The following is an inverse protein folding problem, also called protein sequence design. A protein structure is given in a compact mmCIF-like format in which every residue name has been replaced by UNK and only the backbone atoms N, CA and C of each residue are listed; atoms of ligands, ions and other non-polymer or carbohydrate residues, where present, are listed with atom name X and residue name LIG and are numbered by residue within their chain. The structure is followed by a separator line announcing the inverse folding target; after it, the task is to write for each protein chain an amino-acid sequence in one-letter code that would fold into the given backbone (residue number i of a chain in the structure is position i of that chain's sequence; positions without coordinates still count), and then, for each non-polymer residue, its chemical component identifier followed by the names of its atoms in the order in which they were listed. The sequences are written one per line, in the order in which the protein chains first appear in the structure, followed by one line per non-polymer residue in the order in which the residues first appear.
data_IF_550483422441
#
_entry.id   IF_550483422441
#
_cell.length_a   1.000
_cell.length_b   1.000
_cell.length_c   1.000
_cell.angle_alpha   90.00
_cell.angle_beta   90.00
_cell.angle_gamma   90.00
#
_symmetry.space_group_name_H-M   'P 1'
#
loop_
_entity.id
_entity.type
_entity.pdbx_description
1 polymer ?
#
# COMPACT_ATOMS: atom_id res chain seq x y z
N UNK A 1 32.20 82.76 -28.65
CA UNK A 1 32.55 81.50 -28.17
C UNK A 1 32.05 81.58 -26.47
N UNK A 2 31.24 80.90 -25.96
CA UNK A 2 30.38 80.74 -24.90
C UNK A 2 30.32 78.64 -24.84
N UNK A 3 31.33 78.68 -23.40
CA UNK A 3 31.55 77.40 -22.92
C UNK A 3 29.69 76.76 -22.25
N UNK A 4 29.89 75.48 -22.93
CA UNK A 4 29.27 74.69 -22.26
C UNK A 4 29.30 73.90 -21.32
N UNK A 5 28.32 74.08 -20.35
CA UNK A 5 28.17 73.26 -19.00
C UNK A 5 27.32 72.49 -18.77
N UNK A 6 28.39 70.75 -18.71
CA UNK A 6 27.40 69.82 -18.73
C UNK A 6 26.89 69.28 -17.18
N UNK A 7 25.67 69.24 -17.24
CA UNK A 7 25.27 69.18 -16.17
C UNK A 7 24.96 67.34 -15.90
N UNK A 8 25.59 67.12 -15.15
CA UNK A 8 26.25 65.70 -14.34
C UNK A 8 24.35 65.43 -14.10
N UNK A 9 23.67 64.75 -14.70
CA UNK A 9 22.93 63.89 -13.85
C UNK A 9 22.79 62.49 -13.15
N UNK A 10 22.82 62.63 -11.48
CA UNK A 10 23.09 61.04 -11.01
C UNK A 10 21.58 60.73 -11.22
N UNK A 11 21.45 59.75 -11.70
CA UNK A 11 20.44 58.80 -11.84
C UNK A 11 20.25 57.82 -10.72
N UNK A 12 19.83 58.45 -8.96
CA UNK A 12 19.66 57.29 -8.40
C UNK A 12 18.91 55.92 -8.87
N UNK A 13 19.53 54.70 -8.84
CA UNK A 13 19.13 53.38 -9.02
C UNK A 13 17.95 53.60 -7.96
N UNK A 14 16.88 52.97 -7.66
CA UNK A 14 16.31 51.92 -6.44
C UNK A 14 16.55 50.59 -6.54
N UNK A 15 16.99 50.16 -5.68
CA UNK A 15 17.61 48.33 -4.71
C UNK A 15 16.05 48.43 -4.57
N UNK A 16 15.35 47.69 -5.55
CA UNK A 16 14.50 46.48 -5.52
C UNK A 16 15.10 45.21 -4.46
N UNK A 17 14.82 45.43 -3.42
CA UNK A 17 14.75 44.29 -2.50
C UNK A 17 13.67 43.41 -2.62
N UNK A 18 13.93 42.05 -3.52
CA UNK A 18 13.42 41.13 -4.37
C UNK A 18 12.88 39.97 -2.58
N UNK A 19 12.09 40.51 -1.71
CA UNK A 19 11.16 39.59 -1.11
C UNK A 19 11.35 38.21 -2.05
N UNK A 20 12.27 37.50 -1.70
CA UNK A 20 12.14 36.15 -1.84
C UNK A 20 10.78 35.47 -1.41
N UNK A 21 9.89 35.49 -1.92
CA UNK A 21 8.44 34.33 -0.88
C UNK A 21 9.12 33.22 -1.42
N UNK A 22 9.80 32.56 -0.51
CA UNK A 22 9.55 31.20 -0.10
C UNK A 22 8.40 30.42 -0.05
N UNK A 23 8.18 30.19 -1.01
CA UNK A 23 7.07 29.32 -1.44
C UNK A 23 6.84 27.77 -0.68
N UNK A 24 6.33 28.24 0.59
CA UNK A 24 6.12 26.64 1.67
C UNK A 24 5.63 25.71 0.32
N UNK A 25 5.91 25.04 -0.38
CA UNK A 25 5.98 24.08 -0.88
C UNK A 25 4.57 23.58 -0.04
N UNK A 26 3.57 22.16 -0.55
CA UNK A 26 2.51 21.56 -0.02
C UNK A 26 3.54 20.74 1.42
N UNK A 27 3.38 21.06 2.50
CA UNK A 27 4.02 20.68 3.66
C UNK A 27 3.90 19.06 3.75
N UNK A 28 4.58 17.99 3.44
CA UNK A 28 4.80 16.84 2.94
C UNK A 28 4.67 16.40 4.37
N UNK A 29 3.47 15.67 5.04
CA UNK A 29 3.41 14.92 6.27
C UNK A 29 4.45 13.93 6.57
N UNK A 30 4.97 14.52 7.56
CA UNK A 30 6.32 13.87 8.41
C UNK A 30 5.49 12.12 8.12
N UNK A 31 6.12 11.50 7.69
CA UNK A 31 5.47 9.66 8.25
C UNK A 31 6.46 9.80 9.42
N UNK A 32 5.70 9.07 10.64
CA UNK A 32 6.39 8.44 11.71
C UNK A 32 6.71 6.88 11.46
N UNK A 33 8.34 6.68 11.57
CA UNK A 33 8.29 5.32 11.26
C UNK A 33 8.51 4.53 12.21
N UNK A 34 7.32 3.52 12.23
CA UNK A 34 6.57 2.47 12.59
C UNK A 34 7.36 1.38 11.94
N UNK A 35 7.51 0.96 10.63
CA UNK A 35 8.20 0.03 10.17
C UNK A 35 8.13 -1.01 10.45
N UNK A 36 9.18 -1.23 11.77
CA UNK A 36 9.75 -2.32 12.65
C UNK A 36 8.85 -2.43 13.65
N UNK A 37 7.87 -1.17 14.22
CA UNK A 37 7.47 -1.62 15.47
C UNK A 37 6.22 -1.47 15.52
N UNK A 38 5.29 -1.65 14.68
CA UNK A 38 4.06 -1.03 14.11
C UNK A 38 3.33 -2.22 15.21
N UNK A 39 2.17 -2.12 15.84
CA UNK A 39 1.37 -3.43 16.16
C UNK A 39 -0.54 -3.00 15.64
N UNK A 40 -0.28 -2.28 14.87
CA UNK A 40 -2.19 -1.91 14.08
C UNK A 40 -1.34 -1.76 12.77
N UNK A 41 -2.44 -2.27 11.80
CA UNK A 41 -2.19 -2.83 10.37
C UNK A 41 -3.28 -2.06 10.06
N UNK A 42 -3.67 -1.01 9.46
CA UNK A 42 -4.83 -0.80 8.45
C UNK A 42 -5.06 -1.48 6.83
N UNK A 43 -5.76 -1.90 6.75
CA UNK A 43 -6.24 -2.51 5.56
C UNK A 43 -6.92 -2.20 5.12
N UNK A 44 -6.51 -1.28 3.86
CA UNK A 44 -7.72 -0.81 2.72
C UNK A 44 -8.07 -1.82 1.77
N UNK A 45 -9.69 -2.24 1.60
CA UNK A 45 -10.16 -2.44 0.26
C UNK A 45 -10.24 -1.32 -0.46
N UNK A 46 -9.55 -1.57 -1.50
CA UNK A 46 -9.97 -0.14 -2.37
C UNK A 46 -11.10 -0.12 -3.29
N UNK A 47 -11.81 1.00 -3.43
CA UNK A 47 -13.24 1.16 -4.05
C UNK A 47 -14.60 0.91 -3.00
N UNK A 48 -15.82 0.90 -3.89
CA UNK A 48 -16.60 0.10 -2.78
C UNK A 48 -18.07 0.97 -3.40
N UNK A 49 -18.93 0.33 -2.93
CA UNK A 49 -20.53 0.93 -3.23
C UNK A 49 -20.38 1.17 -4.51
N UNK A 50 -20.71 2.67 -4.59
CA UNK A 50 -20.68 3.20 -5.98
C UNK A 50 -19.26 3.60 -6.85
N UNK A 51 -18.37 3.23 -6.68
CA UNK A 51 -16.91 3.20 -7.35
C UNK A 51 -16.65 1.70 -7.41
N UNK A 52 -16.79 1.20 -8.65
CA UNK A 52 -16.45 -0.11 -9.12
C UNK A 52 -14.98 -0.51 -9.15
N UNK A 53 -14.17 0.15 -9.36
CA UNK A 53 -12.85 0.09 -10.04
C UNK A 53 -12.95 -0.04 -11.48
N UNK A 54 -12.16 -0.91 -11.69
CA UNK A 54 -12.08 -1.19 -12.77
C UNK A 54 -13.13 -2.37 -12.75
N UNK A 55 -13.85 -2.49 -14.31
CA UNK A 55 -14.94 -3.72 -14.20
C UNK A 55 -14.77 -4.09 -15.88
N UNK A 56 -14.22 -5.45 -16.01
CA UNK A 56 -13.92 -6.25 -17.00
C UNK A 56 -14.56 -7.14 -17.08
N UNK A 57 -14.93 -7.77 -18.22
CA UNK A 57 -15.86 -8.87 -18.70
C UNK A 57 -15.19 -10.32 -17.54
N UNK A 58 -14.11 -10.41 -17.53
CA UNK A 58 -12.71 -11.55 -16.96
C UNK A 58 -12.86 -11.25 -15.23
N UNK A 59 -11.93 -10.17 -15.20
CA UNK A 59 -12.22 -9.77 -13.62
C UNK A 59 -13.52 -9.18 -12.83
N UNK A 60 -14.47 -8.95 -13.84
CA UNK A 60 -15.75 -8.13 -12.86
C UNK A 60 -15.74 -7.36 -12.39
N UNK A 61 -15.87 -6.73 -11.61
CA UNK A 61 -15.89 -5.22 -10.65
C UNK A 61 -14.70 -5.45 -9.49
N UNK A 62 -13.62 -4.75 -9.50
CA UNK A 62 -12.14 -4.64 -8.78
C UNK A 62 -12.85 -4.35 -7.26
N UNK A 63 -14.09 -3.81 -6.76
CA UNK A 63 -14.79 -3.63 -5.52
C UNK A 63 -14.89 -5.33 -4.77
N UNK A 64 -15.42 -5.92 -5.30
CA UNK A 64 -15.33 -6.97 -5.33
C UNK A 64 -14.28 -8.37 -4.63
N UNK A 65 -13.33 -7.91 -5.36
CA UNK A 65 -12.34 -8.79 -5.57
C UNK A 65 -10.91 -7.70 -4.47
N UNK A 66 -10.75 -6.73 -4.34
CA UNK A 66 -10.44 -6.05 -3.23
C UNK A 66 -10.84 -6.08 -1.70
N UNK A 67 -12.14 -6.65 -1.97
CA UNK A 67 -13.04 -6.59 -0.61
C UNK A 67 -12.38 -8.04 0.04
N UNK A 68 -12.98 -9.14 -0.48
CA UNK A 68 -12.14 -10.57 -0.47
C UNK A 68 -10.83 -10.77 0.04
N UNK A 69 -10.09 -10.12 -0.66
CA UNK A 69 -8.98 -10.27 -0.47
C UNK A 69 -8.25 -9.80 0.73
N UNK A 70 -8.77 -8.58 0.82
CA UNK A 70 -8.69 -7.25 2.04
C UNK A 70 -9.15 -8.08 3.79
N UNK A 71 -9.96 -8.71 3.39
CA UNK A 71 -11.23 -9.71 4.26
C UNK A 71 -10.06 -10.40 5.07
N UNK A 72 -9.66 -11.35 3.95
CA UNK A 72 -8.52 -13.06 4.03
C UNK A 72 -7.41 -11.76 4.84
N UNK A 73 -6.54 -11.11 4.17
CA UNK A 73 -5.51 -10.06 4.70
C UNK A 73 -5.71 -10.20 6.33
N UNK A 74 -6.66 -9.02 6.29
CA UNK A 74 -7.00 -9.05 7.79
C UNK A 74 -7.67 -9.89 8.93
N UNK A 75 -7.91 -11.28 8.36
CA UNK A 75 -7.90 -12.11 9.15
C UNK A 75 -6.51 -13.15 9.86
N UNK A 76 -5.40 -13.34 8.51
CA UNK A 76 -4.30 -14.15 8.93
C UNK A 76 -3.26 -13.06 9.68
N UNK A 77 -3.73 -11.66 9.53
CA UNK A 77 -2.81 -10.58 10.20
C UNK A 77 -3.76 -10.45 11.79
N UNK A 78 -4.59 -10.76 12.04
CA UNK A 78 -5.35 -11.08 13.34
C UNK A 78 -5.13 -12.68 13.79
N UNK A 79 -5.05 -13.44 13.30
CA UNK A 79 -4.78 -14.89 13.56
C UNK A 79 -2.99 -14.65 14.07
N UNK A 80 -2.22 -13.60 13.48
CA UNK A 80 -0.70 -13.38 13.70
C UNK A 80 -0.75 -12.65 14.94
N UNK A 81 -1.23 -12.15 15.82
CA UNK A 81 -1.51 -11.23 17.16
C UNK A 81 -1.75 -10.09 16.82
N UNK A 82 -2.07 -9.37 15.58
CA UNK A 82 -1.80 -8.22 15.14
C UNK A 82 -2.78 -7.57 15.60
N UNK A 83 -3.21 -6.17 15.77
CA UNK A 83 -4.93 -5.68 15.71
C UNK A 83 -4.70 -5.24 14.05
N UNK A 84 -5.71 -5.50 13.87
CA UNK A 84 -6.49 -4.90 12.60
C UNK A 84 -7.66 -3.84 12.28
N UNK A 85 -7.60 -2.82 11.41
CA UNK A 85 -8.66 -1.84 11.16
C UNK A 85 -8.53 -2.01 9.99
N UNK A 86 -9.90 -2.43 9.55
CA UNK A 86 -10.06 -2.05 7.92
C UNK A 86 -11.15 -0.29 7.76
N UNK A 87 -10.89 -0.36 6.35
CA UNK A 87 -11.45 0.86 6.38
C UNK A 87 -12.76 0.84 5.42
N UNK A 88 -13.35 -0.64 5.12
CA UNK A 88 -14.67 -1.08 5.11
C UNK A 88 -14.32 -2.84 4.67
N UNK A 89 -15.41 -3.14 5.62
CA UNK A 89 -15.59 -4.83 5.90
C UNK A 89 -17.10 -4.83 4.66
N UNK A 90 -17.67 -4.04 4.19
CA UNK A 90 -18.65 -4.49 3.09
C UNK A 90 -18.69 -3.61 2.09
N UNK A 91 -19.77 -3.68 1.19
CA UNK A 91 -19.62 -2.97 -0.34
C UNK A 91 -20.53 -1.56 0.16
N UNK A 92 -19.66 -1.02 0.75
CA UNK A 92 -19.99 1.01 1.05
C UNK A 92 -18.84 1.65 0.11
N UNK A 93 -19.12 2.84 -0.23
CA UNK A 93 -18.41 3.85 -0.52
C UNK A 93 -17.28 4.67 0.69
N UNK A 94 -16.27 4.45 0.81
CA UNK A 94 -15.40 5.16 1.31
C UNK A 94 -14.69 6.28 0.12
N UNK A 95 -14.56 7.71 0.90
CA UNK A 95 -13.76 8.32 -0.13
C UNK A 95 -12.34 8.12 0.23
N UNK A 96 -11.18 8.54 -0.74
CA UNK A 96 -9.80 8.58 -0.32
C UNK A 96 -9.69 9.58 0.61
N UNK A 97 -10.51 10.85 1.58
CA UNK A 97 -9.77 11.67 2.37
C UNK A 97 -10.82 10.32 3.74
N UNK A 98 -11.66 9.91 3.75
CA UNK A 98 -12.04 9.15 4.83
C UNK A 98 -11.25 7.91 5.40
N UNK A 99 -10.56 7.49 4.25
CA UNK A 99 -9.10 6.35 4.16
C UNK A 99 -8.54 6.84 4.74
N UNK A 100 -7.96 8.52 4.45
CA UNK A 100 -6.32 8.59 5.16
C UNK A 100 -7.08 8.94 6.46
N UNK A 101 -8.17 9.64 6.80
CA UNK A 101 -8.63 9.72 8.18
C UNK A 101 -8.52 8.53 9.10
N UNK A 102 -8.87 7.50 8.67
CA UNK A 102 -9.14 6.28 9.43
C UNK A 102 -7.99 5.83 9.64
N UNK A 103 -7.01 5.57 8.74
CA UNK A 103 -5.62 5.22 8.56
C UNK A 103 -4.89 6.61 9.84
N UNK A 104 -5.03 7.83 9.79
CA UNK A 104 -3.87 8.34 10.35
C UNK A 104 -5.01 8.71 12.11
N UNK A 105 -6.03 8.18 12.32
CA UNK A 105 -6.61 8.06 13.99
C UNK A 105 -6.12 6.87 14.22
N UNK A 106 -5.34 5.93 13.48
CA UNK A 106 -4.17 5.11 14.45
C UNK A 106 -3.32 5.36 14.74
N UNK A 107 -2.72 4.41 16.03
CA UNK A 107 -0.97 4.65 16.31
C UNK A 107 -0.65 3.54 16.27
N UNK A 108 0.95 3.58 15.73
CA UNK A 108 1.63 2.66 15.55
C UNK A 108 1.52 1.80 14.70
N UNK A 109 1.06 2.08 13.41
CA UNK A 109 0.48 1.49 12.27
C UNK A 109 1.14 1.72 11.30
N UNK A 110 0.93 0.44 10.12
CA UNK A 110 1.34 0.82 8.79
C UNK A 110 0.15 0.62 7.99
N UNK A 111 -0.21 1.09 6.96
CA UNK A 111 -1.33 1.32 6.22
C UNK A 111 -1.12 0.34 4.82
N UNK A 112 -2.18 -0.96 4.00
CA UNK A 112 -1.90 -1.80 3.51
C UNK A 112 -2.73 -1.75 2.31
N UNK A 113 -3.23 -0.82 1.65
CA UNK A 113 -4.39 -0.96 0.28
C UNK A 113 -3.91 -1.89 -0.74
N UNK A 114 -5.70 -2.48 -0.85
CA UNK A 114 -5.71 -3.72 -1.62
C UNK A 114 -6.65 -2.93 -3.22
N UNK A 115 -5.39 -3.18 -4.02
CA UNK A 115 -6.08 -3.20 -5.42
C UNK A 115 -6.10 -3.96 -6.41
N UNK A 116 -6.70 -4.20 -7.67
CA UNK A 116 -6.11 -4.63 -9.14
C UNK A 116 -6.15 -3.61 -9.85
N UNK A 117 -5.00 -3.88 -10.82
CA UNK A 117 -4.79 -3.09 -11.83
C UNK A 117 -5.70 -3.21 -13.13
N UNK A 118 -5.72 -1.96 -14.13
CA UNK A 118 -6.50 -2.23 -15.34
C UNK A 118 -5.36 -1.83 -16.51
N UNK A 119 -5.33 -2.13 -17.81
CA UNK A 119 -4.67 -1.49 -19.03
C UNK A 119 -5.65 -1.82 -19.94
N UNK A 120 -5.31 -0.67 -21.44
CA UNK A 120 -6.27 -0.71 -22.47
C UNK A 120 -5.13 -1.77 -22.88
N UNK A 121 -4.14 -1.82 -22.66
CA UNK A 121 -3.25 -3.50 -23.53
C UNK A 121 -3.70 -4.32 -22.97
N UNK A 122 -4.62 -5.23 -23.36
CA UNK A 122 -5.20 -6.60 -22.54
C UNK A 122 -3.79 -7.61 -22.42
N UNK A 123 -2.49 -7.50 -23.22
CA UNK A 123 -1.28 -8.09 -22.32
C UNK A 123 -0.48 -8.11 -21.69
N UNK A 124 -0.51 -7.26 -20.53
CA UNK A 124 -0.43 -6.11 -19.70
C UNK A 124 -0.91 -7.08 -18.48
N UNK A 125 0.15 -7.75 -17.84
CA UNK A 125 0.15 -8.41 -16.57
C UNK A 125 0.95 -8.17 -15.30
N UNK A 126 1.13 -8.91 -14.11
CA UNK A 126 1.66 -8.69 -13.19
C UNK A 126 1.43 -8.42 -11.58
N UNK A 127 2.53 -8.58 -10.87
CA UNK A 127 2.38 -7.49 -9.34
C UNK A 127 3.31 -6.03 -9.91
N UNK A 128 2.59 -5.14 -8.86
CA UNK A 128 3.16 -3.93 -8.60
C UNK A 128 2.94 -3.08 -7.26
N UNK A 129 3.97 -2.68 -6.34
CA UNK A 129 3.61 -2.50 -4.90
C UNK A 129 4.12 -1.27 -4.87
N UNK A 130 3.09 -0.22 -4.79
CA UNK A 130 3.91 1.26 -4.63
C UNK A 130 3.07 1.98 -3.11
N UNK A 131 4.59 3.39 -3.22
CA UNK A 131 4.73 3.78 -1.83
C UNK A 131 4.77 4.97 -1.92
N UNK A 132 5.31 5.91 -1.11
CA UNK A 132 5.22 7.09 -1.41
C UNK A 132 6.42 7.76 -0.60
N UNK A 133 6.20 7.26 0.88
CA UNK A 133 7.45 7.45 1.71
C UNK A 133 8.60 6.37 2.35
N UNK A 134 9.85 7.19 2.19
CA UNK A 134 11.04 6.68 2.53
C UNK A 134 11.16 5.42 3.66
N UNK A 135 10.06 5.54 4.56
CA UNK A 135 9.86 4.40 5.36
C UNK A 135 8.75 3.48 5.26
N UNK A 136 8.18 3.31 3.81
CA UNK A 136 7.59 2.36 3.79
C UNK A 136 8.03 1.19 2.44
N UNK A 137 9.18 1.26 1.81
CA UNK A 137 10.08 1.11 0.55
C UNK A 137 10.40 0.11 1.45
N UNK A 138 10.82 -0.68 2.35
CA UNK A 138 10.95 -2.29 2.53
C UNK A 138 9.91 -2.73 2.66
N UNK A 139 8.78 -2.35 3.45
CA UNK A 139 7.48 -3.24 3.48
C UNK A 139 6.78 -3.15 2.14
N UNK A 140 6.92 -2.82 1.58
CA UNK A 140 6.59 -2.52 -0.48
C UNK A 140 7.48 -3.59 -1.24
N UNK A 141 8.89 -3.56 -0.82
CA UNK A 141 9.62 -4.09 -1.42
C UNK A 141 9.45 -5.93 -0.95
N UNK A 142 9.25 -6.28 0.51
CA UNK A 142 8.56 -7.48 1.00
C UNK A 142 7.48 -8.20 0.41
N UNK A 143 6.41 -6.93 0.34
CA UNK A 143 4.98 -7.76 -0.18
C UNK A 143 5.49 -8.00 -1.89
N UNK A 144 6.26 -7.10 -2.54
CA UNK A 144 6.47 -7.46 -3.93
C UNK A 144 7.20 -8.87 -4.01
N UNK A 145 7.95 -9.19 -3.63
CA UNK A 145 8.83 -10.24 -3.54
C UNK A 145 8.16 -11.41 -2.85
N UNK A 146 6.92 -11.50 -1.99
CA UNK A 146 6.51 -12.88 -1.66
C UNK A 146 5.07 -12.75 -2.57
N UNK A 147 4.67 -11.68 -3.27
CA UNK A 147 3.61 -12.04 -4.12
C UNK A 147 4.61 -12.67 -5.57
N UNK A 148 5.79 -12.77 -5.89
CA UNK A 148 6.42 -13.09 -6.90
C UNK A 148 6.68 -14.56 -6.45
N UNK A 149 6.25 -15.13 -5.27
CA UNK A 149 6.47 -17.01 -5.17
C UNK A 149 5.02 -17.24 -5.45
N UNK A 150 3.93 -16.50 -6.33
CA UNK A 150 3.10 -17.10 -7.05
C UNK A 150 3.40 -17.44 -8.19
N UNK A 151 2.96 -19.04 -8.68
CA UNK A 151 3.68 -19.36 -9.70
C UNK A 151 2.62 -18.26 -11.15
N UNK A 152 3.39 -18.11 -12.21
CA UNK A 152 3.51 -17.65 -13.08
C UNK A 152 3.10 -15.94 -12.83
N UNK A 153 3.43 -15.43 -12.13
CA UNK A 153 3.37 -13.65 -12.09
C UNK A 153 4.63 -13.19 -12.48
N UNK A 154 3.86 -12.04 -12.95
CA UNK A 154 4.97 -10.97 -13.48
C UNK A 154 5.42 -10.04 -12.73
N UNK A 155 6.74 -10.08 -12.26
CA UNK A 155 7.15 -8.56 -11.57
C UNK A 155 7.41 -7.40 -12.32
N UNK A 156 6.33 -6.86 -11.83
CA UNK A 156 6.46 -5.25 -12.61
C UNK A 156 6.96 -4.18 -11.51
N UNK A 157 7.52 -4.69 -10.32
CA UNK A 157 8.35 -3.93 -9.48
C UNK A 157 7.46 -3.14 -8.65
N UNK A 158 8.55 -2.15 -7.53
CA UNK A 158 8.17 -1.69 -6.50
C UNK A 158 8.34 0.01 -7.04
N UNK A 159 7.20 1.14 -6.64
CA UNK A 159 7.64 1.92 -7.51
C UNK A 159 6.84 3.26 -6.56
N UNK A 160 7.39 4.48 -6.49
CA UNK A 160 7.10 5.46 -5.85
C UNK A 160 5.84 6.29 -6.51
N UNK A 161 4.87 6.59 -5.58
CA UNK A 161 3.59 7.10 -6.44
C UNK A 161 2.72 8.17 -5.43
N UNK A 162 2.16 9.09 -5.97
CA UNK A 162 1.88 10.59 -5.49
C UNK A 162 0.07 9.69 -5.07
N UNK A 163 -0.37 8.92 -4.71
CA UNK A 163 -1.72 8.68 -4.49
C UNK A 163 -1.87 8.88 -3.59
N UNK A 164 -3.17 9.72 -3.37
CA UNK A 164 -3.59 10.61 -1.91
C UNK A 164 -3.26 9.80 -0.92
N UNK A 165 -3.77 7.97 -0.69
CA UNK A 165 -3.90 7.26 0.38
C UNK A 165 -1.98 7.54 1.02
N UNK A 166 -1.34 7.04 0.15
CA UNK A 166 0.41 6.89 0.49
C UNK A 166 0.69 8.79 0.70
N UNK A 167 0.56 9.14 0.05
CA UNK A 167 1.36 10.76 0.72
C UNK A 167 0.72 11.20 1.41
N UNK A 168 -0.66 11.36 1.88
CA UNK A 168 -1.54 11.61 2.83
C UNK A 168 -1.05 11.20 4.51
N UNK A 169 -0.03 10.16 4.51
CA UNK A 169 -0.16 8.66 5.55
C UNK A 169 0.90 9.14 6.34
N UNK A 170 0.53 9.25 7.80
CA UNK A 170 1.23 9.50 8.81
C UNK A 170 2.47 8.49 8.97
N UNK A 171 1.92 7.18 8.54
CA UNK A 171 2.34 5.91 8.79
C UNK A 171 2.83 5.34 7.68
N UNK A 172 4.08 4.62 7.58
CA UNK A 172 4.24 3.60 6.95
C UNK A 172 3.18 2.94 5.62
N UNK A 173 2.88 3.68 4.55
CA UNK A 173 1.93 3.18 3.80
C UNK A 173 2.38 2.48 2.03
N UNK A 174 2.00 1.48 1.92
CA UNK A 174 1.53 0.74 0.38
C UNK A 174 0.20 0.50 -0.27
N UNK A 175 0.50 0.85 -1.53
CA UNK A 175 -0.90 0.21 -2.60
C UNK A 175 -0.37 -1.21 -3.16
N UNK A 176 -1.04 -1.94 -3.07
CA UNK A 176 -0.38 -3.43 -3.68
C UNK A 176 -1.47 -3.53 -4.75
N UNK A 177 -1.08 -3.56 -6.03
CA UNK A 177 -1.83 -4.01 -7.20
C UNK A 177 -1.51 -5.90 -7.25
N UNK A 178 -2.47 -6.35 -7.53
CA UNK A 178 -2.36 -7.66 -7.04
C UNK A 178 -2.78 -8.42 -8.37
N UNK A 179 -2.65 -7.68 -9.77
CA UNK A 179 -2.74 -8.22 -10.94
C UNK A 179 -4.21 -7.24 -11.73
N UNK A 180 -3.74 -7.62 -13.35
CA UNK A 180 -4.65 -6.89 -13.88
C UNK A 180 -5.93 -7.43 -14.38
N UNK A 181 -7.51 -6.94 -13.72
CA UNK A 181 -8.18 -7.62 -14.42
C UNK A 181 -8.80 -7.47 -16.30
N UNK A 182 -8.21 -6.26 -16.39
CA UNK A 182 -7.98 -6.21 -17.85
C UNK A 182 -7.19 -7.42 -18.59
N UNK A 183 -6.77 -8.29 -18.26
CA UNK A 183 -5.61 -9.40 -18.71
C UNK A 183 -6.76 -10.28 -18.10
N UNK A 184 -7.06 -11.23 -19.89
CA UNK A 184 -8.00 -12.38 -19.59
C UNK A 184 -7.61 -13.50 -18.08
N UNK A 185 -6.13 -14.37 -18.11
CA UNK A 185 -6.00 -14.64 -17.10
C UNK A 185 -5.97 -14.29 -15.96
N UNK A 186 -5.18 -13.00 -15.52
CA UNK A 186 -5.47 -12.95 -14.36
C UNK A 186 -6.48 -12.06 -13.87
N UNK A 187 -7.47 -11.30 -14.52
CA UNK A 187 -8.79 -11.26 -14.32
C UNK A 187 -9.81 -12.60 -14.29
N UNK A 188 -9.75 -13.69 -14.68
CA UNK A 188 -10.23 -15.18 -14.33
C UNK A 188 -9.90 -15.54 -13.33
N UNK A 189 -8.36 -15.45 -12.28
CA UNK A 189 -8.09 -15.98 -11.26
C UNK A 189 -8.11 -14.96 -10.68
N UNK A 190 -8.45 -13.38 -10.63
CA UNK A 190 -9.03 -12.86 -9.31
C UNK A 190 -10.44 -13.50 -9.32
N UNK A 191 -11.07 -13.94 -9.98
CA UNK A 191 -12.58 -14.93 -9.37
C UNK A 191 -12.43 -15.95 -8.54
N UNK A 192 -10.87 -16.62 -8.76
CA UNK A 192 -10.75 -17.79 -8.14
C UNK A 192 -10.76 -17.86 -6.64
N UNK A 193 -11.59 -18.16 -5.60
CA UNK A 193 -11.43 -18.08 -4.14
C UNK A 193 -10.06 -18.22 -3.91
N UNK A 194 -9.36 -19.80 -4.26
CA UNK A 194 -7.95 -20.21 -3.98
C UNK A 194 -6.70 -19.22 -4.34
N UNK A 195 -7.07 -18.42 -5.57
CA UNK A 195 -5.73 -17.48 -5.83
C UNK A 195 -6.26 -16.38 -4.93
N UNK A 196 -7.33 -15.90 -4.41
CA UNK A 196 -7.51 -14.45 -3.71
C UNK A 196 -6.82 -15.01 -2.58
N UNK A 197 -6.69 -16.47 -1.70
CA UNK A 197 -6.64 -16.75 -0.51
C UNK A 197 -4.87 -16.68 -0.56
N UNK A 198 -3.98 -17.38 -1.95
CA UNK A 198 -2.74 -17.08 -2.05
C UNK A 198 -2.01 -15.95 -2.17
N UNK A 199 -2.97 -14.72 -2.90
CA UNK A 199 -3.00 -13.51 -2.43
C UNK A 199 -2.59 -12.29 -1.36
N UNK A 200 -3.70 -13.13 -0.29
CA UNK A 200 -3.69 -13.02 0.96
C UNK A 200 -2.90 -13.28 1.98
N UNK A 201 -2.64 -14.38 1.67
CA UNK A 201 -0.99 -16.26 2.41
C UNK A 201 0.42 -14.45 2.23
N UNK A 202 0.34 -14.27 0.76
CA UNK A 202 1.34 -13.48 0.54
C UNK A 202 2.08 -12.58 1.22
N UNK A 203 0.71 -11.55 0.90
CA UNK A 203 0.96 -10.10 1.60
C UNK A 203 0.50 -10.18 3.23
N UNK A 204 -0.33 -11.34 3.83
CA UNK A 204 0.02 -10.95 5.28
C UNK A 204 0.97 -12.02 5.85
N UNK A 205 1.59 -12.69 4.72
CA UNK A 205 3.76 -13.17 5.43
C UNK A 205 4.27 -12.05 5.82
N UNK A 206 4.36 -10.90 4.32
CA UNK A 206 5.19 -10.08 3.91
C UNK A 206 5.25 -9.17 5.36
N UNK A 207 3.57 -8.92 5.90
CA UNK A 207 3.48 -7.61 6.64
C UNK A 207 4.11 -8.17 8.37
N UNK A 208 3.51 -9.61 8.29
CA UNK A 208 4.54 -10.33 9.30
C UNK A 208 5.92 -10.32 9.39
N UNK A 209 6.79 -10.95 8.55
CA UNK A 209 7.68 -10.89 8.34
C UNK A 209 8.44 -9.69 8.79
N UNK A 210 7.81 -8.22 8.30
CA UNK A 210 8.57 -6.91 8.22
C UNK A 210 8.37 -6.72 10.18
N UNK A 211 7.20 -7.61 10.77
CA UNK A 211 7.14 -6.81 12.11
C UNK A 211 7.81 -7.79 13.27
N UNK A 212 8.22 -9.06 12.90
CA UNK A 212 8.74 -9.79 13.47
C UNK A 212 10.11 -10.48 12.87
N UNK A 213 10.43 -10.10 12.16
CA UNK A 213 11.34 -10.80 11.10
C UNK A 213 11.15 -12.61 10.72
N UNK A 214 11.94 -12.99 10.01
CA UNK A 214 11.74 -14.18 9.17
C UNK A 214 11.34 -15.66 10.27
N UNK A 215 12.33 -15.80 11.26
CA UNK A 215 12.20 -16.59 12.92
C UNK A 215 11.01 -16.74 13.10
N UNK A 216 9.89 -15.76 13.58
CA UNK A 216 8.69 -16.42 14.55
C UNK A 216 8.09 -17.36 13.22
N UNK A 217 7.90 -17.55 11.92
CA UNK A 217 7.56 -18.37 11.00
C UNK A 217 8.10 -19.95 11.19
N UNK A 218 9.33 -20.56 11.52
CA UNK A 218 9.87 -21.42 11.93
C UNK A 218 9.71 -21.99 13.49
N UNK A 219 9.38 -21.17 14.41
CA UNK A 219 8.63 -21.52 15.50
C UNK A 219 7.47 -22.24 15.61
N UNK A 220 6.86 -21.27 14.71
CA UNK A 220 5.49 -21.47 14.94
C UNK A 220 5.18 -23.27 14.01
N UNK A 221 5.49 -22.87 12.84
CA UNK A 221 5.63 -24.50 12.32
C UNK A 221 6.41 -25.58 13.42
N UNK A 222 7.46 -25.35 13.84
CA UNK A 222 7.81 -26.26 14.67
C UNK A 222 7.04 -26.30 15.96
N UNK A 223 6.18 -25.28 16.77
CA UNK A 223 5.00 -26.10 17.06
C UNK A 223 3.63 -26.67 16.95
N UNK A 224 3.84 -26.53 15.68
CA UNK A 224 2.35 -27.12 15.16
C UNK A 224 2.68 -28.85 15.14
N UNK A 225 4.05 -28.86 14.36
CA UNK A 225 4.55 -30.17 13.87
C UNK A 225 5.11 -30.95 15.71
N UNK A 226 5.43 -30.59 16.45
CA UNK A 226 4.77 -30.69 17.99
C UNK A 226 3.65 -31.24 18.28
N UNK A 227 2.92 -30.94 17.94
CA UNK A 227 1.84 -30.84 18.44
C UNK A 227 0.92 -31.96 18.10
N UNK A 228 1.55 -32.22 16.78
CA UNK A 228 0.71 -33.04 15.53
C UNK A 228 1.41 -34.94 15.87
N UNK A 229 2.97 -34.68 16.52
CA UNK A 229 3.12 -35.64 17.07
C UNK A 229 3.10 -36.42 18.76
N UNK A 230 1.86 -35.69 19.07
CA UNK A 230 1.37 -36.43 20.51
C UNK A 230 0.79 -37.41 20.21
N UNK A 231 1.41 -39.06 20.85
CA UNK A 231 1.05 -40.10 20.24
C UNK A 231 -0.28 -40.06 21.43
N UNK A 232 -1.31 -40.84 20.74
CA UNK A 232 -2.15 -40.79 21.30
C UNK A 232 -2.03 -42.26 22.30
N UNK A 233 -1.84 -42.30 23.40
CA UNK A 233 -1.70 -43.31 24.54
C UNK A 233 -3.17 -43.87 25.00
N UNK A 234 -3.33 -44.97 23.89
CA UNK A 234 -4.67 -46.32 24.15
C UNK A 234 -4.07 -46.40 25.65
N UNK A 235 -4.94 -45.86 26.33
CA UNK A 235 -5.17 -46.96 27.81
C UNK A 235 -6.33 -47.23 27.51
N UNK A 236 -5.96 -48.67 27.81
CA UNK A 236 -6.76 -50.20 27.88
C UNK A 236 -7.56 -49.90 29.52
#
# INVERSE_FOLDING_TARGET
MPRSVRNLLLLALPALLGACATGRGPTEVATKDTSKSFNTVVVDAGHGGKDNGAYRRFGGAEKIATLDVAGRVSHKLRESGLKVVMTRSSDVFISLDERVEIENAQTNSVFVSIHFNDSRQRGIHGFETYYHSPNSAELASRIQGKLMTITNSTNRGVHVANFRVLRKAKYPAVLVECGFLSNRMEGGEARDSEYRNQLADRIAEAVVEQRYGSSRRTAKAERKLNQDDTPFLNTD
#
